data_IF_957491348980
#
_entry.id   IF_957491348980
#
_cell.length_a   1.000
_cell.length_b   1.000
_cell.length_c   1.000
_cell.angle_alpha   90.00
_cell.angle_beta   90.00
_cell.angle_gamma   90.00
#
_symmetry.space_group_name_H-M   'P 1'
#
loop_
_entity.id
_entity.type
_entity.pdbx_description
1 polymer ?
#
# COMPACT_ATOMS: atom_id res chain seq x y z
N UNK A 1 1.80 -15.67 -7.23
CA UNK A 1 2.99 -14.98 -6.26
C UNK A 1 3.08 -13.59 -6.52
N UNK A 2 3.10 -12.71 -5.87
CA UNK A 2 3.50 -11.46 -6.03
C UNK A 2 5.04 -10.94 -5.67
N UNK A 3 5.33 -9.45 -6.70
CA UNK A 3 6.92 -9.08 -6.87
C UNK A 3 6.56 -7.58 -5.94
N UNK A 4 7.60 -7.13 -5.62
CA UNK A 4 7.29 -5.94 -4.64
C UNK A 4 8.52 -5.21 -4.97
N UNK A 5 7.95 -3.88 -5.33
CA UNK A 5 9.49 -2.74 -5.01
C UNK A 5 10.15 -2.59 -3.82
N UNK A 6 11.08 -2.53 -3.64
CA UNK A 6 11.09 -2.11 -2.05
C UNK A 6 12.73 -0.98 -2.14
N UNK A 7 12.65 -0.67 -0.92
CA UNK A 7 14.23 0.21 -0.84
C UNK A 7 14.67 -0.66 -0.34
N UNK A 8 16.30 -1.35 -0.95
CA UNK A 8 17.01 -1.84 -0.06
C UNK A 8 17.76 -0.96 0.82
N UNK A 9 18.24 0.19 0.34
CA UNK A 9 18.40 1.44 1.10
C UNK A 9 17.65 2.44 0.90
N UNK A 10 16.48 2.35 2.30
CA UNK A 10 15.43 3.26 2.46
C UNK A 10 15.76 4.44 2.22
N UNK A 11 15.40 6.03 1.79
CA UNK A 11 15.41 7.08 2.09
C UNK A 11 15.74 7.36 3.10
N UNK A 12 16.61 8.48 3.47
CA UNK A 12 16.43 9.25 4.69
C UNK A 12 15.55 9.93 5.37
N UNK A 13 15.22 10.05 6.79
CA UNK A 13 14.28 11.05 7.66
C UNK A 13 14.58 12.40 6.99
N UNK A 14 15.22 12.98 6.44
CA UNK A 14 15.52 13.98 6.43
C UNK A 14 16.33 14.51 5.13
N UNK A 15 16.12 15.48 4.28
CA UNK A 15 16.72 15.71 2.60
C UNK A 15 17.15 17.14 2.95
N UNK A 16 18.38 18.04 1.98
CA UNK A 16 18.68 18.93 1.39
C UNK A 16 17.63 19.16 0.53
N UNK A 17 17.20 20.84 0.21
CA UNK A 17 16.06 21.25 -0.83
C UNK A 17 17.05 21.08 -2.45
N UNK A 18 18.43 21.01 -2.39
CA UNK A 18 19.25 20.93 -3.15
C UNK A 18 20.36 19.59 -3.78
N UNK A 19 20.16 18.50 -2.31
CA UNK A 19 21.43 17.77 -2.94
C UNK A 19 20.27 16.50 -3.15
N UNK A 20 20.67 15.86 -4.29
CA UNK A 20 20.18 14.73 -4.68
C UNK A 20 20.10 13.71 -3.15
N UNK A 21 18.91 12.53 -3.66
CA UNK A 21 18.71 11.64 -2.93
C UNK A 21 19.49 10.09 -3.53
N UNK A 22 19.95 9.27 -2.33
CA UNK A 22 20.39 7.74 -2.99
C UNK A 22 19.67 6.97 -2.22
N UNK A 23 19.19 5.90 -3.23
CA UNK A 23 18.37 5.15 -2.97
C UNK A 23 18.63 3.76 -3.74
N UNK A 24 18.16 2.62 -3.47
CA UNK A 24 18.47 1.26 -3.75
C UNK A 24 17.60 0.07 -4.24
N UNK A 25 16.68 0.36 -5.63
CA UNK A 25 15.36 0.00 -5.20
C UNK A 25 15.39 -1.91 -5.71
N UNK A 26 14.73 -2.48 -4.68
CA UNK A 26 14.86 -4.05 -5.39
C UNK A 26 13.32 -4.34 -5.54
N UNK A 27 13.34 -5.00 -6.84
CA UNK A 27 11.73 -6.08 -7.24
C UNK A 27 12.37 -7.57 -6.72
N UNK A 28 11.60 -7.71 -6.04
CA UNK A 28 11.54 -9.49 -5.70
C UNK A 28 10.30 -9.45 -4.68
N UNK A 29 10.00 -11.21 -4.52
CA UNK A 29 8.94 -11.37 -3.91
C UNK A 29 8.66 -10.92 -2.59
N UNK A 30 7.78 -10.99 -1.30
CA UNK A 30 7.70 -10.81 -0.14
C UNK A 30 8.66 -11.28 0.80
N UNK A 31 8.86 -12.32 0.56
CA UNK A 31 10.06 -12.59 1.62
C UNK A 31 11.84 -11.84 0.82
N UNK A 32 11.99 -11.90 -0.13
CA UNK A 32 13.35 -11.47 -0.69
C UNK A 32 14.28 -12.35 -1.10
N UNK A 33 13.65 -13.95 -1.38
CA UNK A 33 14.57 -14.92 -1.45
C UNK A 33 14.49 -14.79 -3.07
N UNK A 34 13.46 -14.17 -4.04
CA UNK A 34 13.64 -14.54 -5.54
C UNK A 34 13.70 -12.90 -5.91
N UNK A 35 14.49 -13.13 -6.89
CA UNK A 35 14.37 -11.70 -7.66
C UNK A 35 13.47 -11.40 -8.81
N UNK A 36 12.53 -10.67 -9.15
CA UNK A 36 12.07 -10.35 -10.37
C UNK A 36 12.85 -10.97 -11.53
N UNK A 37 12.17 -11.93 -12.06
CA UNK A 37 13.17 -12.59 -13.10
C UNK A 37 13.25 -12.01 -14.64
N UNK A 38 12.36 -11.02 -14.87
CA UNK A 38 12.33 -10.08 -16.11
C UNK A 38 12.85 -8.68 -15.91
N UNK A 39 13.62 -8.01 -16.62
CA UNK A 39 13.83 -6.47 -17.15
C UNK A 39 12.61 -6.08 -16.90
N UNK A 40 12.61 -4.72 -16.51
CA UNK A 40 11.46 -4.06 -15.95
C UNK A 40 11.56 -2.31 -15.61
N UNK A 41 11.19 -1.56 -16.14
CA UNK A 41 11.18 -0.29 -15.66
C UNK A 41 10.65 0.45 -14.19
N UNK A 42 11.64 0.76 -13.56
CA UNK A 42 11.08 1.42 -12.77
C UNK A 42 11.34 3.23 -13.07
N UNK A 43 9.74 3.74 -12.57
CA UNK A 43 9.16 5.17 -12.04
C UNK A 43 9.22 6.06 -11.06
N UNK A 44 9.38 6.82 -11.15
CA UNK A 44 9.58 7.73 -9.39
C UNK A 44 8.71 8.99 -9.63
N UNK A 45 8.04 9.03 -8.57
CA UNK A 45 7.33 10.54 -8.28
C UNK A 45 7.50 11.18 -7.04
N UNK A 46 7.46 12.31 -6.45
CA UNK A 46 6.98 12.69 -5.47
C UNK A 46 5.72 12.89 -5.34
N UNK A 47 5.08 11.92 -3.62
CA UNK A 47 3.52 12.92 -3.29
C UNK A 47 4.06 13.40 -2.10
N UNK A 48 3.24 14.45 -2.72
CA UNK A 48 3.59 15.47 -1.33
C UNK A 48 2.20 15.32 0.20
N UNK A 49 2.88 14.71 1.14
CA UNK A 49 1.88 14.66 2.92
C UNK A 49 0.91 15.97 2.64
N UNK A 50 -0.65 15.46 3.35
CA UNK A 50 -0.88 16.65 3.64
C UNK A 50 -0.28 17.33 4.87
N UNK A 51 -1.36 18.89 4.97
CA UNK A 51 -2.34 19.42 4.03
C UNK A 51 -2.05 20.13 2.69
N UNK A 52 -2.28 19.81 1.88
CA UNK A 52 -2.17 20.32 1.02
C UNK A 52 -3.64 19.78 -0.13
N UNK A 53 -4.37 21.22 -0.74
CA UNK A 53 -5.76 20.39 -1.54
C UNK A 53 -5.75 19.59 -1.89
N UNK A 54 -6.55 18.75 -2.22
CA UNK A 54 -6.91 17.84 -3.12
C UNK A 54 -7.05 17.42 -4.46
N UNK A 55 -6.98 18.85 -5.29
CA UNK A 55 -6.48 19.50 -6.64
C UNK A 55 -5.53 19.20 -6.70
N UNK A 56 -4.18 19.09 -5.98
CA UNK A 56 -2.98 19.00 -7.20
C UNK A 56 -2.94 17.70 -7.72
N UNK A 57 -2.44 17.92 -8.89
CA UNK A 57 -2.20 17.16 -10.15
C UNK A 57 -0.86 16.24 -9.69
N UNK A 58 -1.20 14.56 -9.43
CA UNK A 58 -0.27 13.70 -9.02
C UNK A 58 1.31 13.81 -10.03
N UNK A 59 2.22 14.18 -9.74
CA UNK A 59 3.29 14.64 -10.47
C UNK A 59 3.26 13.13 -11.32
N UNK A 60 3.74 13.69 -12.62
CA UNK A 60 3.70 12.57 -13.49
C UNK A 60 4.83 11.61 -13.41
N UNK A 61 5.03 10.41 -13.25
CA UNK A 61 5.89 9.46 -12.81
C UNK A 61 7.22 9.68 -14.36
N UNK A 62 8.30 9.31 -13.55
CA UNK A 62 9.62 9.95 -14.31
C UNK A 62 9.99 8.52 -14.22
N UNK A 63 10.71 8.36 -15.74
CA UNK A 63 11.83 6.95 -15.44
C UNK A 63 13.53 7.31 -14.76
N UNK A 64 13.09 6.04 -13.89
CA UNK A 64 14.37 5.95 -13.02
C UNK A 64 15.51 5.20 -13.77
N UNK A 65 15.07 3.90 -14.27
CA UNK A 65 16.08 2.76 -14.37
C UNK A 65 14.99 1.44 -14.99
N UNK A 66 15.95 0.89 -16.03
CA UNK A 66 15.39 -0.53 -16.46
C UNK A 66 15.62 -1.54 -15.22
N UNK A 67 15.39 -1.88 -14.33
CA UNK A 67 15.61 -3.15 -13.18
C UNK A 67 15.70 -3.92 -13.93
N UNK A 68 17.35 -4.96 -13.35
CA UNK A 68 17.68 -6.38 -13.92
C UNK A 68 18.07 -6.94 -13.03
N UNK A 69 17.97 -8.26 -12.57
CA UNK A 69 19.10 -9.03 -11.53
C UNK A 69 20.51 -8.93 -11.06
N UNK A 70 20.93 -8.31 -12.43
CA UNK A 70 22.38 -8.07 -12.65
C UNK A 70 22.96 -6.35 -11.74
N UNK A 71 21.99 -5.70 -11.82
CA UNK A 71 21.92 -3.99 -11.35
C UNK A 71 21.22 -4.13 -9.96
N UNK A 72 20.66 -5.52 -9.61
CA UNK A 72 19.38 -5.30 -7.88
C UNK A 72 20.34 -4.54 -7.25
N UNK A 73 21.89 -4.48 -6.96
CA UNK A 73 22.85 -3.66 -6.03
C UNK A 73 22.18 -2.24 -6.40
N UNK A 74 22.75 -1.93 -7.68
CA UNK A 74 23.20 -0.37 -7.90
C UNK A 74 22.27 0.49 -6.89
N UNK A 75 23.34 1.58 -6.08
CA UNK A 75 22.88 3.37 -5.87
C UNK A 75 22.48 3.76 -7.22
N UNK A 76 21.45 4.28 -6.89
CA UNK A 76 20.62 5.22 -8.11
C UNK A 76 20.15 6.96 -7.54
N UNK A 77 20.80 7.76 -7.92
CA UNK A 77 19.81 9.19 -7.52
C UNK A 77 19.00 9.49 -7.99
N UNK A 78 17.92 10.28 -6.77
CA UNK A 78 17.01 11.26 -7.61
C UNK A 78 16.36 12.66 -6.72
N UNK A 79 16.49 13.40 -7.90
CA UNK A 79 16.43 14.85 -7.30
C UNK A 79 15.44 15.01 -6.04
N UNK A 80 15.67 16.48 -5.51
CA UNK A 80 14.98 16.69 -4.75
C UNK A 80 13.59 17.30 -5.16
N UNK A 81 12.08 16.74 -4.38
CA UNK A 81 10.99 17.25 -5.16
C UNK A 81 11.01 18.88 -6.00
N UNK A 82 10.21 18.57 -6.72
CA UNK A 82 10.46 20.15 -7.42
C UNK A 82 9.35 20.78 -6.63
N UNK A 83 10.07 22.26 -6.21
CA UNK A 83 9.54 22.88 -5.25
C UNK A 83 9.37 22.97 -4.14
N UNK A 84 10.15 21.84 -3.16
CA UNK A 84 10.24 21.82 -1.98
C UNK A 84 10.38 23.10 -1.63
N UNK A 85 10.13 23.39 -0.59
CA UNK A 85 10.64 24.31 0.67
C UNK A 85 11.05 23.81 2.08
N UNK A 86 11.97 24.71 2.51
CA UNK A 86 12.11 24.68 3.77
C UNK A 86 10.91 24.03 5.05
N UNK A 87 11.07 22.43 5.61
CA UNK A 87 10.18 22.35 6.26
C UNK A 87 8.84 21.63 5.34
N UNK A 88 9.10 21.43 4.22
CA UNK A 88 7.95 20.46 3.43
C UNK A 88 8.12 19.37 3.64
N UNK A 89 7.25 18.02 3.64
CA UNK A 89 7.28 16.67 3.86
C UNK A 89 6.43 16.26 2.10
N UNK A 90 7.44 15.48 2.10
CA UNK A 90 7.22 14.26 0.55
C UNK A 90 7.43 13.03 1.11
N UNK A 91 6.78 12.09 0.24
CA UNK A 91 6.83 10.84 -0.03
C UNK A 91 7.58 10.61 -1.26
N UNK A 92 9.05 9.57 -1.12
CA UNK A 92 9.44 8.78 -2.43
C UNK A 92 8.44 8.19 -3.08
N UNK A 93 7.69 7.72 -3.94
CA UNK A 93 6.78 6.72 -4.45
C UNK A 93 7.81 6.22 -5.80
N UNK A 94 7.81 4.78 -6.03
CA UNK A 94 8.31 3.60 -6.86
C UNK A 94 7.53 3.10 -7.71
N UNK A 95 7.25 3.17 -8.97
CA UNK A 95 6.19 1.99 -9.17
C UNK A 95 6.71 1.33 -10.57
N UNK A 96 5.84 0.65 -11.35
CA UNK A 96 6.63 0.34 -12.73
C UNK A 96 5.16 0.88 -13.80
N UNK A 97 4.57 1.29 -13.42
CA UNK A 97 3.48 1.93 -14.33
C UNK A 97 3.92 3.19 -14.73
N UNK A 98 4.30 3.46 -16.29
CA UNK A 98 4.51 4.66 -16.50
C UNK A 98 3.68 6.37 -16.99
N UNK A 99 2.39 5.57 -16.63
CA UNK A 99 1.02 6.91 -17.24
C UNK A 99 0.56 7.25 -15.56
N UNK A 100 0.25 8.29 -15.99
CA UNK A 100 -0.57 9.13 -14.74
C UNK A 100 -2.01 8.63 -15.29
N UNK A 101 -2.49 8.26 -16.51
CA UNK A 101 -3.69 7.94 -16.45
C UNK A 101 -4.41 6.42 -15.52
N UNK A 102 -3.34 5.94 -15.07
CA UNK A 102 -3.68 4.91 -13.40
C UNK A 102 -4.12 6.79 -12.82
N UNK A 103 -5.48 5.97 -12.23
CA UNK A 103 -5.65 6.88 -11.55
C UNK A 103 -5.21 7.32 -9.82
N UNK A 104 -4.43 5.83 -9.47
CA UNK A 104 -3.45 6.51 -8.60
C UNK A 104 -1.92 5.35 -8.33
N UNK A 105 -1.20 6.21 -9.35
CA UNK A 105 0.28 4.79 -9.80
C UNK A 105 0.81 4.43 -8.14
N UNK A 106 0.49 5.05 -7.18
CA UNK A 106 1.29 4.74 -6.00
C UNK A 106 0.38 3.60 -4.85
N UNK A 107 -0.73 3.12 -5.56
CA UNK A 107 -2.07 2.70 -4.97
C UNK A 107 -1.94 1.29 -5.98
N UNK A 108 -2.06 -0.08 -4.82
CA UNK A 108 -2.47 -1.12 -4.68
C UNK A 108 -4.13 -1.59 -4.86
N UNK A 109 -4.31 -1.66 -6.70
CA UNK A 109 -5.72 -1.78 -6.14
C UNK A 109 -6.16 -3.58 -6.42
N UNK A 110 -7.14 -3.74 -5.45
CA UNK A 110 -7.44 -5.41 -4.71
C UNK A 110 -8.88 -5.66 -5.95
N UNK A 111 -8.82 -4.56 -6.49
CA UNK A 111 -10.30 -5.34 -7.76
C UNK A 111 -9.73 -5.47 -9.14
N UNK A 112 -8.05 -4.89 -9.35
CA UNK A 112 -7.66 -5.06 -10.92
C UNK A 112 -7.67 -6.37 -11.42
N UNK A 113 -8.18 -6.67 -12.28
CA UNK A 113 -7.78 -7.74 -13.14
C UNK A 113 -6.42 -8.11 -13.23
N UNK A 114 -5.32 -7.33 -13.32
CA UNK A 114 -4.20 -6.83 -13.66
C UNK A 114 -3.33 -7.09 -12.33
N UNK A 115 -3.81 -7.53 -11.30
CA UNK A 115 -2.84 -7.67 -10.25
C UNK A 115 -2.39 -8.51 -9.99
N UNK A 116 -0.72 -8.10 -9.86
CA UNK A 116 0.00 -8.85 -9.59
C UNK A 116 0.44 -9.36 -10.91
N UNK A 117 -0.17 -8.71 -12.00
CA UNK A 117 0.99 -8.88 -13.49
C UNK A 117 2.28 -7.97 -13.55
N UNK A 118 2.68 -7.19 -12.70
CA UNK A 118 4.00 -6.23 -12.48
C UNK A 118 3.95 -5.93 -11.27
N UNK A 119 5.05 -5.65 -10.26
CA UNK A 119 5.62 -5.47 -9.48
C UNK A 119 4.74 -4.21 -8.53
N UNK A 120 4.41 -4.87 -7.32
CA UNK A 120 3.56 -3.49 -6.74
C UNK A 120 4.38 -2.24 -6.11
N UNK A 121 3.41 -1.39 -6.25
CA UNK A 121 4.52 -0.21 -6.04
C UNK A 121 5.16 -0.01 -3.97
N UNK A 122 6.10 0.89 -4.32
CA UNK A 122 6.14 1.46 -2.85
C UNK A 122 5.96 2.50 -3.12
N UNK A 123 5.65 3.18 -1.37
CA UNK A 123 6.43 4.72 -0.93
C UNK A 123 7.06 4.38 0.31
N UNK A 124 8.10 5.61 0.35
CA UNK A 124 8.94 5.67 1.36
C UNK A 124 8.11 6.55 2.72
N UNK A 125 8.73 6.57 3.49
CA UNK A 125 8.08 7.07 5.04
C UNK A 125 8.09 9.02 4.48
N UNK A 126 7.15 9.87 4.38
CA UNK A 126 7.54 11.41 4.97
C UNK A 126 9.25 11.56 4.80
N UNK A 127 9.96 12.16 4.08
CA UNK A 127 10.94 13.03 3.99
C UNK A 127 10.88 13.93 4.38
N UNK A 128 11.50 14.86 5.69
CA UNK A 128 11.23 16.52 5.74
C UNK A 128 12.27 17.07 5.08
N UNK A 129 12.10 18.12 3.98
CA UNK A 129 13.10 18.96 3.39
C UNK A 129 13.79 20.00 3.95
N UNK A 130 14.67 20.23 4.29
CA UNK A 130 15.28 21.65 4.79
C UNK A 130 17.02 22.22 4.52
N UNK A 131 16.90 23.43 4.64
CA UNK A 131 17.90 23.90 4.53
C UNK A 131 19.02 23.75 5.12
N UNK A 132 19.05 23.50 6.88
CA UNK A 132 19.77 23.10 7.73
C UNK A 132 19.74 21.65 7.61
N UNK A 133 20.51 20.71 6.99
CA UNK A 133 20.54 19.38 8.20
C UNK A 133 21.57 19.82 8.81
N UNK A 134 21.59 18.90 9.89
CA UNK A 134 22.48 18.76 10.78
C UNK A 134 23.44 17.70 10.99
N UNK A 135 24.76 18.29 10.70
CA UNK A 135 25.95 17.57 11.02
C UNK A 135 26.39 16.51 11.11
N UNK A 136 26.11 15.48 10.74
CA UNK A 136 26.06 14.08 11.17
C UNK A 136 25.23 12.98 9.89
N UNK A 137 25.25 11.77 11.17
CA UNK A 137 24.85 10.30 10.31
C UNK A 137 22.93 10.94 10.03
N UNK A 138 22.65 11.28 9.06
CA UNK A 138 20.80 11.22 8.86
C UNK A 138 20.27 9.63 8.97
N UNK A 139 19.38 10.08 10.34
CA UNK A 139 18.26 8.36 10.56
C UNK A 139 17.86 8.43 9.15
N UNK A 140 18.08 6.93 8.71
CA UNK A 140 17.41 6.35 7.89
C UNK A 140 15.59 5.45 8.41
N UNK A 141 15.08 5.38 7.10
CA UNK A 141 13.53 4.74 7.62
C UNK A 141 13.69 3.46 7.71
N UNK A 142 12.92 3.04 8.45
CA UNK A 142 13.07 2.01 9.27
C UNK A 142 11.76 0.93 8.39
N UNK A 143 11.17 1.72 7.69
CA UNK A 143 9.53 1.40 7.15
C UNK A 143 9.57 2.16 5.89
N UNK A 144 8.16 1.39 5.49
CA UNK A 144 7.26 1.89 3.87
C UNK A 144 6.14 2.13 3.95
N UNK A 145 5.58 2.29 3.38
CA UNK A 145 4.17 2.40 2.65
C UNK A 145 3.73 1.86 1.62
N UNK A 146 2.53 1.00 2.04
CA UNK A 146 1.67 0.59 0.80
C UNK A 146 0.53 1.14 0.72
N UNK A 147 -0.24 1.67 -0.71
CA UNK A 147 -1.83 1.99 -0.47
C UNK A 147 -2.68 0.67 -0.77
N UNK A 148 -3.54 0.79 -0.53
CA UNK A 148 -4.66 -0.83 -1.39
C UNK A 148 -5.67 0.26 -1.71
N UNK A 149 -6.48 0.08 -2.13
CA UNK A 149 -7.68 0.73 -2.85
C UNK A 149 -8.82 -0.49 -3.07
N UNK A 150 -10.13 -0.85 -2.71
CA UNK A 150 -11.39 -1.18 -3.16
C UNK A 150 -11.95 -0.47 -3.56
N UNK A 151 -11.82 0.14 -4.73
CA UNK A 151 -12.92 0.88 -5.72
C UNK A 151 -12.56 2.12 -6.29
N UNK A 152 -12.63 2.55 -7.22
CA UNK A 152 -11.91 3.69 -8.22
C UNK A 152 -11.83 5.35 -6.66
N UNK A 153 -12.40 5.11 -5.96
CA UNK A 153 -12.66 6.16 -4.29
C UNK A 153 -11.54 5.50 -3.44
N UNK A 154 -10.56 6.17 -3.62
CA UNK A 154 -9.38 6.35 -2.13
C UNK A 154 -8.77 4.68 -1.48
N UNK A 155 -7.29 5.49 -1.19
CA UNK A 155 -6.43 4.32 -0.82
C UNK A 155 -5.94 5.10 0.29
N UNK A 156 -6.37 3.08 1.11
CA UNK A 156 -6.05 2.80 2.57
C UNK A 156 -4.48 2.60 2.64
N UNK A 157 -3.57 3.23 3.37
CA UNK A 157 -2.41 3.35 4.04
C UNK A 157 -2.40 2.15 4.70
N UNK A 158 -1.36 1.36 4.49
CA UNK A 158 -0.45 0.61 5.31
C UNK A 158 0.84 0.76 5.35
N UNK A 159 1.52 0.38 6.41
CA UNK A 159 3.00 0.20 7.33
C UNK A 159 3.62 -1.17 7.28
N UNK A 160 4.75 -0.98 6.52
CA UNK A 160 5.61 -2.71 7.00
C UNK A 160 5.36 -3.52 5.92
N UNK A 161 5.75 -4.81 6.30
CA UNK A 161 5.98 -6.15 5.18
C UNK A 161 4.71 -7.01 5.21
N UNK A 162 4.41 -7.00 3.96
CA UNK A 162 2.85 -7.13 3.84
C UNK A 162 3.51 -8.90 3.36
N UNK A 163 2.20 -10.13 3.19
CA UNK A 163 2.03 -11.38 2.82
C UNK A 163 1.23 -11.46 2.17
N UNK A 164 2.02 -12.48 0.90
CA UNK A 164 1.19 -12.79 -0.28
C UNK A 164 0.05 -12.77 -0.16
N UNK A 165 -0.38 -13.76 0.93
CA UNK A 165 -1.51 -14.37 0.90
C UNK A 165 -2.48 -13.27 1.80
N UNK A 166 -1.81 -12.17 2.61
CA UNK A 166 -2.84 -11.48 2.64
C UNK A 166 -3.67 -10.08 1.42
N UNK A 167 -2.80 -10.08 0.56
CA UNK A 167 -3.27 -9.49 -0.71
C UNK A 167 -3.99 -10.53 -1.56
N UNK A 168 -4.09 -11.63 -2.15
CA UNK A 168 -4.36 -12.61 -2.38
C UNK A 168 -6.02 -12.61 -1.97
N UNK A 169 -5.99 -12.69 -0.88
CA UNK A 169 -7.17 -13.51 0.46
C UNK A 169 -8.18 -11.70 0.20
N UNK A 170 -7.35 -10.32 -0.04
CA UNK A 170 -8.26 -9.53 0.25
C UNK A 170 -8.71 -9.04 -1.53
N UNK A 171 -7.78 -9.49 -2.36
CA UNK A 171 -8.86 -9.52 -3.71
C UNK A 171 -9.23 -10.67 -4.02
N UNK A 172 -9.68 -11.65 -3.44
CA UNK A 172 -10.33 -12.78 -3.89
C UNK A 172 -12.15 -12.06 -2.51
N UNK A 173 -11.77 -12.04 -1.51
CA UNK A 173 -12.82 -11.23 -1.01
C UNK A 173 -13.92 -10.45 -1.57
N UNK A 174 -12.88 -9.62 -2.26
CA UNK A 174 -13.10 -8.16 -2.91
C UNK A 174 -13.74 -8.56 -3.67
N UNK A 175 -13.30 -9.22 -4.75
CA UNK A 175 -13.89 -10.43 -5.99
C UNK A 175 -14.93 -11.25 -5.81
N UNK A 176 -15.13 -11.80 -4.80
CA UNK A 176 -16.61 -12.62 -4.05
C UNK A 176 -17.66 -11.74 -3.44
N UNK A 177 -17.26 -10.60 -3.05
CA UNK A 177 -18.38 -9.58 -3.24
C UNK A 177 -19.26 -8.72 -4.31
N UNK A 178 -18.82 -9.02 -4.87
CA UNK A 178 -19.40 -8.13 -6.63
C UNK A 178 -19.44 -9.95 -7.53
N UNK A 179 -18.90 -10.82 -7.21
CA UNK A 179 -19.58 -11.56 -8.34
C UNK A 179 -20.92 -12.03 -7.83
N UNK A 180 -22.10 -12.30 -9.11
CA UNK A 180 -22.55 -12.92 -8.72
C UNK A 180 -23.11 -14.03 -8.66
N UNK A 181 -24.76 -14.60 -7.68
CA UNK A 181 -24.62 -15.18 -6.57
C UNK A 181 -25.11 -16.82 -7.71
N UNK A 182 -25.75 -16.62 -9.01
CA UNK A 182 -25.56 -17.41 -10.08
C UNK A 182 -24.26 -17.94 -10.50
N UNK A 183 -22.86 -17.41 -10.37
CA UNK A 183 -21.61 -17.47 -10.79
C UNK A 183 -21.15 -17.95 -10.12
N UNK A 184 -21.53 -18.23 -8.79
CA UNK A 184 -20.78 -19.26 -7.57
C UNK A 184 -21.25 -20.73 -7.46
N UNK A 185 -20.38 -21.32 -8.17
CA UNK A 185 -20.48 -22.54 -8.56
C UNK A 185 -20.02 -23.63 -7.47
N UNK A 186 -19.37 -23.40 -6.64
CA UNK A 186 -19.20 -23.69 -5.17
C UNK A 186 -19.89 -23.68 -3.83
N UNK A 187 -20.83 -24.52 -3.24
CA UNK A 187 -21.52 -24.63 -2.54
C UNK A 187 -20.83 -23.81 -0.67
N UNK A 188 -19.85 -24.01 -0.46
CA UNK A 188 -18.86 -23.76 0.46
C UNK A 188 -18.65 -22.01 0.14
N UNK A 189 -18.24 -21.71 -1.09
CA UNK A 189 -17.63 -20.55 -1.56
C UNK A 189 -19.25 -19.26 -1.48
N UNK A 190 -20.34 -19.99 -1.69
CA UNK A 190 -22.16 -19.34 -1.69
C UNK A 190 -21.57 -19.10 -0.20
N UNK A 191 -21.51 -20.07 0.64
CA UNK A 191 -21.99 -20.13 2.19
C UNK A 191 -21.11 -18.69 2.81
N UNK A 192 -19.91 -19.12 2.24
CA UNK A 192 -19.13 -18.12 2.90
C UNK A 192 -19.83 -16.29 2.62
N UNK A 193 -19.79 -16.56 1.17
CA UNK A 193 -19.99 -15.19 0.69
C UNK A 193 -21.78 -14.64 1.15
N UNK A 194 -22.61 -15.56 1.85
CA UNK A 194 -23.80 -15.50 2.21
C UNK A 194 -23.03 -14.58 3.41
N UNK A 195 -22.55 -15.39 4.23
CA UNK A 195 -21.74 -15.65 5.57
C UNK A 195 -21.16 -13.81 5.60
N UNK A 196 -20.16 -13.67 4.77
CA UNK A 196 -19.75 -12.35 5.10
C UNK A 196 -20.17 -11.50 4.33
N UNK A 197 -21.42 -11.20 3.70
CA UNK A 197 -21.90 -10.51 2.76
C UNK A 197 -23.35 -9.89 2.86
N UNK A 198 -24.15 -11.39 3.21
CA UNK A 198 -25.69 -10.67 2.90
C UNK A 198 -26.08 -10.75 4.62
N UNK A 199 -25.30 -11.34 5.74
CA UNK A 199 -25.86 -11.50 6.83
C UNK A 199 -25.72 -9.97 7.12
N UNK A 200 -26.70 -9.43 8.07
CA UNK A 200 -27.06 -8.13 8.93
C UNK A 200 -25.61 -7.95 9.80
N UNK A 201 -25.68 -9.35 10.64
CA UNK A 201 -24.81 -9.17 11.84
C UNK A 201 -24.09 -10.47 11.50
N UNK A 202 -22.06 -10.45 11.48
CA UNK A 202 -21.01 -11.40 11.20
C UNK A 202 -20.42 -10.93 12.75
N UNK A 203 -19.77 -11.33 13.07
CA UNK A 203 -18.84 -11.85 14.15
C UNK A 203 -17.66 -12.42 13.32
N UNK A 204 -16.29 -12.14 13.05
CA UNK A 204 -15.11 -11.92 12.46
C UNK A 204 -14.06 -12.48 13.49
N UNK A 205 -12.81 -13.49 13.38
CA UNK A 205 -11.86 -13.46 14.29
C UNK A 205 -11.13 -13.58 13.16
N UNK A 206 -9.82 -12.99 12.76
CA UNK A 206 -8.65 -13.05 12.01
C UNK A 206 -7.99 -13.31 13.18
N UNK A 207 -6.77 -14.59 12.65
CA UNK A 207 -5.81 -14.97 13.75
C UNK A 207 -4.70 -14.69 12.84
N UNK A 208 -3.61 -14.25 13.47
CA UNK A 208 -1.91 -14.09 13.04
C UNK A 208 -2.02 -13.00 11.92
N UNK A 209 -2.91 -11.81 12.37
CA UNK A 209 -3.14 -10.66 11.44
C UNK A 209 -1.97 -9.84 10.98
N UNK A 210 -1.07 -9.73 11.29
CA UNK A 210 0.11 -9.00 11.14
C UNK A 210 -0.28 -7.44 10.96
N UNK A 211 -0.40 -7.31 9.62
CA UNK A 211 -0.96 -5.69 9.33
C UNK A 211 -2.45 -5.66 9.48
N UNK A 212 -2.79 -6.62 9.68
CA UNK A 212 -4.46 -6.62 9.75
C UNK A 212 -4.97 -6.27 8.44
N UNK A 213 -4.61 -6.02 7.69
CA UNK A 213 -4.86 -6.17 5.70
C UNK A 213 -6.32 -6.72 6.01
N UNK A 214 -6.25 -8.19 5.91
CA UNK A 214 -7.77 -8.94 5.53
C UNK A 214 -9.25 -8.13 6.73
N UNK A 215 -8.59 -7.92 7.69
CA UNK A 215 -10.09 -7.41 8.67
C UNK A 215 -9.64 -6.18 8.13
N UNK A 216 -9.28 -5.25 7.56
CA UNK A 216 -9.06 -3.87 7.09
C UNK A 216 -9.79 -3.68 5.76
N UNK A 217 -9.56 -4.68 4.86
CA UNK A 217 -10.65 -5.03 3.57
C UNK A 217 -12.13 -5.65 3.66
N UNK A 218 -11.52 -6.35 4.49
CA UNK A 218 -13.66 -7.34 5.08
C UNK A 218 -14.78 -5.64 5.67
N UNK A 219 -13.64 -5.14 6.67
CA UNK A 219 -14.15 -4.24 7.24
C UNK A 219 -14.50 -3.15 6.17
N UNK A 220 -14.08 -2.59 5.11
CA UNK A 220 -14.47 -1.68 4.06
C UNK A 220 -15.08 -2.32 3.15
N UNK A 221 -14.92 -3.41 2.98
CA UNK A 221 -16.43 -3.90 2.22
C UNK A 221 -17.59 -4.46 2.51
N UNK A 222 -18.01 -4.55 4.46
CA UNK A 222 -19.00 -4.62 5.01
C UNK A 222 -19.58 -2.96 5.36
N UNK A 223 -18.22 -1.99 5.22
CA UNK A 223 -18.92 -0.32 5.22
C UNK A 223 -19.44 0.14 4.34
N UNK A 224 -19.54 -0.41 2.90
CA UNK A 224 -19.72 0.06 1.70
C UNK A 224 -21.34 -0.09 1.53
N UNK A 225 -22.39 -0.74 2.44
CA UNK A 225 -23.77 -1.30 3.02
C UNK A 225 -24.52 -0.02 3.41
N UNK A 226 -24.87 0.82 2.72
CA UNK A 226 -25.65 2.26 3.54
C UNK A 226 -26.94 1.62 4.35
N UNK A 227 -26.91 0.57 4.12
CA UNK A 227 -28.22 0.11 4.70
C UNK A 227 -28.65 -0.95 6.11
N UNK A 228 -27.57 -0.76 6.93
CA UNK A 228 -27.52 -1.68 8.39
C UNK A 228 -27.87 -1.03 9.52
N UNK A 229 -28.60 -1.00 10.30
CA UNK A 229 -28.89 -0.30 11.74
C UNK A 229 -28.26 -0.21 12.55
N UNK A 230 -28.44 0.53 13.35
CA UNK A 230 -26.88 0.54 14.30
C UNK A 230 -26.64 -0.88 15.12
N UNK A 231 -27.95 -1.47 15.50
CA UNK A 231 -27.85 -2.87 16.31
C UNK A 231 -27.53 -3.78 15.34
N UNK A 232 -27.01 -3.80 14.19
CA UNK A 232 -26.60 -4.63 13.34
C UNK A 232 -25.34 -4.70 13.16
N UNK A 233 -24.64 -4.54 13.64
CA UNK A 233 -22.93 -3.91 13.50
C UNK A 233 -21.61 -5.04 12.76
N UNK A 234 -21.57 -5.51 12.36
CA UNK A 234 -19.85 -6.15 11.70
C UNK A 234 -18.93 -6.22 13.30
N UNK A 235 -18.92 -7.32 13.71
CA UNK A 235 -17.65 -7.11 14.52
C UNK A 235 -16.42 -8.06 14.53
N UNK A 236 -15.40 -7.32 13.92
CA UNK A 236 -14.19 -7.99 13.58
C UNK A 236 -12.92 -7.88 14.45
N UNK A 237 -12.69 -9.07 15.08
CA UNK A 237 -11.57 -9.31 16.33
C UNK A 237 -10.67 -9.45 15.43
N UNK A 238 -9.47 -8.55 15.44
CA UNK A 238 -7.94 -8.79 14.64
C UNK A 238 -7.06 -9.48 15.96
N UNK A 239 -6.28 -10.45 15.78
CA UNK A 239 -5.44 -10.89 16.86
C UNK A 239 -4.38 -11.29 15.96
N UNK A 240 -2.69 -11.02 16.66
CA UNK A 240 -1.90 -11.56 16.54
C UNK A 240 -0.79 -11.28 18.18
N UNK A 241 0.70 -11.91 18.24
CA UNK A 241 1.28 -11.51 18.81
C UNK A 241 1.65 -9.94 19.47
N UNK A 242 2.23 -9.59 21.10
CA UNK A 242 2.04 -8.45 21.14
C UNK A 242 3.17 -7.52 20.12
N UNK A 243 3.91 -8.13 19.55
CA UNK A 243 4.79 -7.47 18.82
C UNK A 243 4.41 -7.09 17.34
N UNK A 244 3.15 -6.94 17.81
CA UNK A 244 2.77 -6.88 16.00
C UNK A 244 1.28 -6.12 16.23
N UNK A 245 1.01 -6.03 17.65
CA UNK A 245 -0.42 -5.33 18.10
C UNK A 245 -0.07 -3.54 17.78
N UNK A 246 0.95 -3.07 18.08
CA UNK A 246 1.27 -1.66 17.78
C UNK A 246 0.91 -1.64 16.43
N UNK A 247 0.94 -2.05 15.42
CA UNK A 247 1.21 -1.99 14.30
C UNK A 247 -0.01 -2.14 13.42
N UNK A 248 -0.85 -3.03 14.11
CA UNK A 248 -2.12 -3.57 13.68
C UNK A 248 -3.13 -1.91 14.21
N UNK A 249 -3.13 -2.22 15.55
CA UNK A 249 -3.33 -0.72 15.61
C UNK A 249 -3.41 0.65 15.26
N UNK A 250 -1.98 0.44 15.09
CA UNK A 250 -1.92 2.40 13.93
C UNK A 250 -2.44 2.08 12.58
N UNK A 251 -2.33 1.06 11.90
CA UNK A 251 -2.77 0.62 10.94
C UNK A 251 -4.45 0.74 11.02
N UNK A 252 -5.49 0.36 12.37
CA UNK A 252 -6.78 0.33 11.73
C UNK A 252 -6.76 1.83 12.13
N UNK A 253 -5.96 2.16 13.23
CA UNK A 253 -6.48 3.77 13.34
C UNK A 253 -6.60 4.64 12.31
N UNK A 254 -5.37 4.50 11.48
CA UNK A 254 -5.34 5.25 10.23
C UNK A 254 -6.46 4.99 9.50
N UNK A 255 -6.90 4.23 9.16
CA UNK A 255 -8.12 3.77 8.51
C UNK A 255 -9.57 3.58 9.42
N UNK A 256 -9.82 4.46 10.38
CA UNK A 256 -10.97 4.11 11.06
C UNK A 256 -12.02 4.59 9.93
N UNK A 257 -11.56 6.17 9.30
CA UNK A 257 -13.15 6.32 8.06
C UNK A 257 -13.38 5.50 7.39
N UNK A 258 -12.79 4.07 7.37
CA UNK A 258 -13.28 3.00 6.42
C UNK A 258 -14.10 2.32 7.29
N UNK A 259 -14.51 2.34 8.49
CA UNK A 259 -15.24 1.57 9.81
C UNK A 259 -16.37 2.34 9.63
N UNK A 260 -17.68 1.61 9.42
CA UNK A 260 -19.02 2.33 9.88
C UNK A 260 -18.76 2.35 11.49
N UNK A 261 -19.68 3.42 11.52
CA UNK A 261 -19.48 3.75 13.17
C UNK A 261 -20.59 3.00 13.82
#
# INVERSE_FOLDING_TARGET
MYYYLSFLRPPPLQSSLSAPLTITPQVSNDLRTEPFPDPIDIYYFWSPRPPLPPDRPHQTPQNLTTWRASNAYKPLTVPPPPRARDGAQFCLVLTTLPSATAQCPSTIDLHAPTLGSSPLPVSSLPILFTKDIPSGKVAKQESILRSFCLSEVGGSPLLRKLWDSGIGLGSWLTELRDIDDGEVRDPLVKRVKATLFQKETCDVIELGAGTGIVSLVLAALRSSSESTPEDHRTRILTTDLPSSIHLMTHNITQNKSLFPH
#
